data_IF_914026178081
#
_entry.id   IF_914026178081
#
_cell.length_a   1.000
_cell.length_b   1.000
_cell.length_c   1.000
_cell.angle_alpha   90.00
_cell.angle_beta   90.00
_cell.angle_gamma   90.00
#
_symmetry.space_group_name_H-M   'P 1'
#
loop_
_entity.id
_entity.type
_entity.pdbx_description
1 polymer ?
#
# COMPACT_ATOMS: atom_id res chain seq x y z
N UNK A 1 -21.36 26.21 5.00
CA UNK A 1 -21.12 25.01 4.47
C UNK A 1 -21.88 24.51 3.47
N UNK A 2 -21.75 25.62 2.40
CA UNK A 2 -22.88 25.05 1.01
C UNK A 2 -22.27 25.95 -0.19
N UNK A 3 -21.37 24.84 -0.66
CA UNK A 3 -20.46 24.90 -1.33
C UNK A 3 -20.18 23.61 -2.55
N UNK A 4 -20.73 22.48 -2.51
CA UNK A 4 -20.74 21.08 -2.81
C UNK A 4 -22.15 20.93 -3.71
N UNK A 5 -22.17 21.81 -4.34
CA UNK A 5 -23.09 21.21 -5.85
C UNK A 5 -22.71 22.81 -6.78
N UNK A 6 -21.40 22.68 -7.56
CA UNK A 6 -21.30 23.14 -8.88
C UNK A 6 -21.08 22.18 -9.75
N UNK A 7 -22.06 21.76 -10.12
CA UNK A 7 -22.31 21.11 -11.96
C UNK A 7 -21.31 22.02 -13.00
N UNK A 8 -20.13 21.24 -13.10
CA UNK A 8 -19.35 22.18 -13.77
C UNK A 8 -20.38 21.57 -15.25
N UNK A 9 -21.07 22.45 -15.79
CA UNK A 9 -21.74 22.34 -17.40
C UNK A 9 -20.91 22.96 -18.28
N UNK A 10 -20.55 22.05 -18.90
CA UNK A 10 -19.82 22.40 -20.95
C UNK A 10 -20.76 23.01 -21.74
N UNK A 11 -20.90 24.16 -21.28
CA UNK A 11 -21.67 24.93 -22.03
C UNK A 11 -21.24 24.97 -23.67
N UNK A 12 -21.85 24.45 -24.63
CA UNK A 12 -21.41 24.47 -26.23
C UNK A 12 -21.33 26.04 -26.93
N UNK A 13 -20.26 26.42 -27.33
CA UNK A 13 -20.77 28.06 -27.99
C UNK A 13 -22.13 27.65 -28.59
N UNK A 14 -22.63 28.95 -28.28
CA UNK A 14 -23.87 30.26 -28.38
C UNK A 14 -24.49 29.46 -29.74
N UNK A 15 -23.24 29.55 -30.45
CA UNK A 15 -23.62 29.80 -32.20
C UNK A 15 -23.72 27.64 -32.83
N UNK A 16 -22.86 27.15 -31.81
CA UNK A 16 -23.45 25.35 -31.74
C UNK A 16 -24.53 24.89 -30.88
N UNK A 17 -25.19 25.50 -30.33
CA UNK A 17 -26.47 25.31 -29.61
C UNK A 17 -27.58 25.82 -30.78
N UNK A 18 -27.86 27.24 -31.59
CA UNK A 18 -28.06 27.34 -32.10
C UNK A 18 -28.56 26.42 -33.67
N UNK A 19 -27.09 26.16 -33.87
CA UNK A 19 -27.07 24.51 -35.07
C UNK A 19 -27.76 23.62 -34.75
N UNK A 20 -27.38 23.22 -33.57
CA UNK A 20 -27.97 21.97 -33.12
C UNK A 20 -29.72 22.05 -32.43
N UNK A 21 -30.31 22.52 -32.45
CA UNK A 21 -31.35 23.01 -32.37
C UNK A 21 -32.13 23.39 -33.64
N UNK A 22 -31.61 24.10 -34.77
CA UNK A 22 -31.85 23.91 -36.12
C UNK A 22 -32.20 22.52 -36.42
N UNK A 23 -30.81 22.04 -36.33
CA UNK A 23 -30.70 20.42 -36.61
C UNK A 23 -32.24 19.33 -35.97
N UNK A 24 -32.74 19.76 -35.01
CA UNK A 24 -33.35 19.03 -34.55
C UNK A 24 -34.95 20.00 -34.52
N UNK A 25 -34.86 20.97 -34.85
CA UNK A 25 -36.17 20.74 -35.90
C UNK A 25 -36.80 20.57 -36.99
N UNK A 26 -35.57 20.74 -37.70
CA UNK A 26 -35.62 20.12 -39.05
C UNK A 26 -36.14 18.24 -39.29
N UNK A 27 -35.41 17.74 -38.06
CA UNK A 27 -35.70 16.19 -38.14
C UNK A 27 -36.93 16.26 -37.20
N UNK A 28 -37.82 17.15 -36.18
CA UNK A 28 -38.86 17.19 -36.11
C UNK A 28 -40.21 17.02 -37.44
N UNK A 29 -39.73 18.14 -37.82
CA UNK A 29 -40.43 18.51 -39.21
C UNK A 29 -40.55 17.48 -40.44
N UNK A 30 -39.34 16.78 -40.40
CA UNK A 30 -39.46 15.30 -41.20
C UNK A 30 -39.94 14.36 -40.69
N UNK A 31 -40.09 13.94 -39.02
CA UNK A 31 -40.92 13.07 -38.52
C UNK A 31 -42.21 13.37 -38.96
N UNK A 32 -42.88 14.54 -38.63
CA UNK A 32 -44.43 15.11 -38.70
C UNK A 32 -44.55 15.47 -39.73
N UNK A 33 -43.49 15.22 -41.12
CA UNK A 33 -43.87 15.10 -42.49
C UNK A 33 -44.26 13.64 -42.96
N UNK A 34 -43.48 12.74 -42.27
CA UNK A 34 -43.55 10.92 -42.27
C UNK A 34 -44.35 10.56 -41.46
N UNK A 35 -44.90 11.10 -40.74
CA UNK A 35 -46.31 10.69 -39.58
C UNK A 35 -47.18 11.30 -40.86
N UNK A 36 -47.52 12.40 -41.43
CA UNK A 36 -48.82 12.67 -41.85
C UNK A 36 -48.88 12.35 -43.38
N UNK A 37 -47.77 11.38 -43.69
CA UNK A 37 -47.39 10.77 -44.91
C UNK A 37 -48.16 9.10 -44.75
N UNK A 38 -47.67 8.38 -43.72
CA UNK A 38 -48.37 7.47 -43.17
C UNK A 38 -49.96 7.21 -43.21
N UNK A 39 -50.57 8.43 -42.88
CA UNK A 39 -52.02 8.39 -42.29
C UNK A 39 -52.27 8.47 -43.70
N UNK A 40 -52.09 9.33 -44.83
CA UNK A 40 -52.76 9.46 -45.72
C UNK A 40 -52.90 7.53 -46.91
N UNK A 41 -52.58 6.38 -46.12
CA UNK A 41 -52.44 4.91 -46.55
C UNK A 41 -53.63 4.55 -45.75
N UNK A 42 -55.48 4.55 -46.04
CA UNK A 42 -56.27 3.79 -45.79
C UNK A 42 -55.73 2.20 -45.35
N UNK A 43 -56.60 1.86 -43.89
CA UNK A 43 -56.65 0.39 -43.62
C UNK A 43 -55.60 -0.24 -43.08
N UNK A 44 -55.78 -0.58 -41.45
CA UNK A 44 -56.71 -1.45 -41.23
C UNK A 44 -57.00 -1.32 -39.75
N UNK A 45 -58.28 -1.47 -38.91
CA UNK A 45 -58.35 -1.63 -37.60
C UNK A 45 -57.50 -2.89 -37.03
N UNK A 46 -57.08 -2.16 -35.79
CA UNK A 46 -56.33 -3.13 -34.98
C UNK A 46 -56.33 -2.33 -33.29
N UNK A 47 -57.52 -2.74 -32.82
CA UNK A 47 -57.95 -2.98 -31.17
C UNK A 47 -56.37 -1.94 -30.28
N UNK A 48 -56.73 -1.16 -29.52
CA UNK A 48 -55.80 -0.11 -28.36
C UNK A 48 -54.77 -0.96 -27.63
N UNK A 49 -53.49 -1.11 -28.08
CA UNK A 49 -52.26 -1.11 -27.27
C UNK A 49 -52.10 -0.04 -26.79
N UNK A 50 -51.59 -0.31 -25.12
CA UNK A 50 -51.22 0.54 -24.25
C UNK A 50 -50.22 1.89 -25.02
N UNK A 51 -50.86 3.26 -25.06
CA UNK A 51 -49.72 4.28 -25.58
C UNK A 51 -49.17 4.51 -24.26
N UNK A 52 -47.71 3.80 -24.18
CA UNK A 52 -47.30 3.89 -23.13
C UNK A 52 -46.70 5.22 -23.39
N UNK A 53 -47.20 6.59 -22.84
CA UNK A 53 -46.48 7.92 -22.83
C UNK A 53 -44.96 7.77 -22.99
N UNK A 54 -44.70 7.80 -24.23
CA UNK A 54 -43.60 8.00 -24.87
C UNK A 54 -42.61 9.37 -23.83
N UNK A 55 -42.04 8.85 -23.03
CA UNK A 55 -41.42 9.71 -21.79
C UNK A 55 -40.17 10.57 -23.12
N UNK A 56 -40.21 11.66 -23.06
CA UNK A 56 -39.37 12.19 -24.45
C UNK A 56 -38.72 13.56 -22.70
N UNK A 57 -37.60 13.85 -23.56
CA UNK A 57 -36.61 14.34 -23.01
C UNK A 57 -36.42 14.02 -21.61
N UNK A 58 -36.51 15.37 -20.71
CA UNK A 58 -35.59 15.10 -19.16
C UNK A 58 -36.21 14.09 -18.47
N UNK A 59 -37.55 13.70 -18.79
CA UNK A 59 -37.95 12.15 -17.95
C UNK A 59 -37.91 11.51 -18.49
N UNK A 60 -37.39 10.98 -19.68
CA UNK A 60 -36.99 10.11 -20.42
C UNK A 60 -35.08 9.62 -20.07
N UNK A 61 -34.55 10.57 -19.66
CA UNK A 61 -33.18 10.64 -18.93
C UNK A 61 -33.21 9.99 -17.53
N UNK A 62 -34.21 10.65 -16.95
CA UNK A 62 -34.45 10.70 -15.47
C UNK A 62 -34.64 8.67 -15.21
N UNK A 63 -35.92 8.46 -15.81
CA UNK A 63 -36.24 7.10 -15.92
C UNK A 63 -34.97 5.77 -16.34
N UNK A 64 -34.31 7.01 -17.74
CA UNK A 64 -33.26 5.31 -18.27
C UNK A 64 -32.46 5.91 -17.36
N UNK A 65 -31.48 6.75 -16.37
CA UNK A 65 -30.65 6.88 -15.72
C UNK A 65 -31.18 5.68 -14.32
N UNK A 66 -32.55 6.22 -13.98
CA UNK A 66 -33.19 5.04 -12.84
C UNK A 66 -32.83 3.19 -13.34
N UNK A 67 -33.44 3.53 -14.55
CA UNK A 67 -33.22 1.88 -15.27
C UNK A 67 -31.70 1.23 -14.91
N UNK A 68 -31.02 2.10 -15.04
CA UNK A 68 -29.59 1.57 -15.59
C UNK A 68 -28.68 1.52 -13.90
N UNK A 69 -29.04 2.61 -13.05
CA UNK A 69 -28.87 2.34 -11.81
C UNK A 69 -29.35 0.42 -10.96
N UNK A 70 -30.50 0.49 -11.17
CA UNK A 70 -30.75 -0.62 -10.83
C UNK A 70 -30.63 -1.98 -11.68
N UNK A 71 -29.96 -1.64 -13.09
CA UNK A 71 -29.64 -2.94 -13.77
C UNK A 71 -28.04 -3.25 -13.09
N UNK A 72 -28.16 -4.37 -13.15
CA UNK A 72 -26.56 -4.99 -12.43
C UNK A 72 -26.29 -5.30 -13.68
N UNK A 73 -24.70 -5.17 -14.48
CA UNK A 73 -23.96 -5.24 -15.46
C UNK A 73 -24.05 -6.95 -15.71
N UNK A 74 -24.01 -7.50 -17.24
CA UNK A 74 -23.95 -8.75 -16.95
C UNK A 74 -22.47 -9.32 -16.44
N UNK A 75 -22.26 -10.20 -16.27
CA UNK A 75 -20.90 -10.76 -16.00
C UNK A 75 -19.66 -10.53 -16.76
N UNK A 76 -20.44 -10.69 -18.15
CA UNK A 76 -19.00 -10.92 -19.21
C UNK A 76 -18.73 -9.89 -19.15
N UNK A 77 -19.14 -9.00 -19.52
CA UNK A 77 -18.98 -7.01 -19.40
C UNK A 77 -18.10 -6.66 -18.52
N UNK A 78 -18.45 -7.09 -17.19
CA UNK A 78 -17.80 -6.73 -16.11
C UNK A 78 -16.36 -7.24 -15.59
N UNK A 79 -16.56 -8.60 -16.18
CA UNK A 79 -15.30 -9.35 -16.20
C UNK A 79 -14.15 -8.72 -17.83
N UNK A 80 -14.65 -8.53 -18.33
CA UNK A 80 -13.70 -7.36 -19.34
C UNK A 80 -13.08 -6.10 -18.88
N UNK A 81 -14.32 -5.41 -18.52
CA UNK A 81 -13.57 -4.38 -17.65
C UNK A 81 -12.47 -4.09 -16.71
N UNK A 82 -12.99 -5.67 -15.71
CA UNK A 82 -11.45 -6.17 -14.68
C UNK A 82 -10.28 -6.50 -15.35
N UNK A 83 -10.45 -7.36 -16.35
CA UNK A 83 -9.72 -7.33 -17.58
C UNK A 83 -8.36 -6.68 -17.54
N UNK A 84 -9.87 -5.33 -18.51
CA UNK A 84 -8.22 -4.21 -19.06
C UNK A 84 -7.96 -3.66 -17.80
N UNK A 85 -8.43 -3.37 -17.20
CA UNK A 85 -7.99 -2.57 -15.90
C UNK A 85 -7.13 -3.30 -15.16
N UNK A 86 -6.71 -4.56 -15.06
CA UNK A 86 -5.77 -5.27 -14.30
C UNK A 86 -4.70 -5.66 -15.58
N UNK A 87 -4.45 -5.37 -16.53
CA UNK A 87 -3.78 -5.52 -17.65
C UNK A 87 -2.71 -3.92 -17.84
N UNK A 88 -3.85 -2.71 -17.61
CA UNK A 88 -3.11 -1.29 -17.49
C UNK A 88 -2.41 -1.11 -16.64
N UNK A 89 -2.92 -2.12 -15.28
CA UNK A 89 -2.14 -1.92 -14.11
C UNK A 89 -0.81 -2.59 -14.38
N UNK A 90 -0.70 -3.85 -14.89
CA UNK A 90 -0.08 -4.48 -14.41
C UNK A 90 1.41 -3.99 -16.06
N UNK A 91 0.65 -3.46 -16.74
CA UNK A 91 2.05 -2.87 -18.10
C UNK A 91 2.48 -1.57 -17.24
N UNK A 92 1.45 -0.95 -16.49
CA UNK A 92 2.46 0.42 -15.42
C UNK A 92 3.12 0.20 -14.50
N UNK A 93 2.55 -0.91 -13.54
CA UNK A 93 3.82 -1.61 -12.63
C UNK A 93 5.40 -1.79 -13.49
N UNK A 94 5.21 -2.59 -14.13
CA UNK A 94 6.10 -3.42 -15.34
C UNK A 94 7.36 -2.34 -15.90
N UNK A 95 6.82 -1.43 -16.43
CA UNK A 95 7.02 -0.05 -17.33
C UNK A 95 7.85 0.97 -15.78
N UNK A 96 7.19 0.72 -14.55
CA UNK A 96 7.60 1.62 -13.34
C UNK A 96 8.81 1.03 -12.71
N UNK A 97 8.78 -0.47 -12.44
CA UNK A 97 9.96 -1.33 -12.48
C UNK A 97 11.03 -1.17 -13.26
N UNK A 98 10.94 -1.21 -14.58
CA UNK A 98 12.42 -0.95 -15.60
C UNK A 98 12.62 0.63 -15.55
N UNK A 99 11.63 1.20 -15.06
CA UNK A 99 12.39 2.59 -14.95
C UNK A 99 12.63 2.83 -13.92
N UNK A 100 12.53 2.30 -12.81
CA UNK A 100 13.25 2.37 -11.33
C UNK A 100 14.71 1.38 -11.62
N UNK A 101 14.66 0.46 -12.37
CA UNK A 101 16.21 -0.42 -12.52
C UNK A 101 16.88 0.26 -13.54
N UNK A 102 16.42 0.73 -14.60
CA UNK A 102 17.56 1.58 -15.66
C UNK A 102 17.86 3.36 -14.70
N UNK A 103 16.81 3.45 -13.74
CA UNK A 103 17.35 4.78 -13.21
C UNK A 103 18.61 4.44 -11.54
N UNK A 104 18.04 3.46 -11.13
CA UNK A 104 18.89 2.82 -10.18
C UNK A 104 20.15 2.03 -11.28
N UNK A 105 20.59 1.70 -12.26
CA UNK A 105 22.35 1.59 -12.87
C UNK A 105 22.44 2.84 -13.51
N UNK A 106 21.68 3.89 -13.85
CA UNK A 106 22.79 5.27 -14.31
C UNK A 106 23.55 5.55 -12.93
N UNK A 107 24.87 5.72 -13.34
CA UNK A 107 25.50 6.42 -12.61
C UNK A 107 25.18 8.33 -12.24
N UNK A 108 25.44 8.87 -10.96
CA UNK A 108 25.34 10.20 -11.03
C UNK A 108 26.20 11.01 -11.30
N UNK A 109 26.00 12.03 -11.24
CA UNK A 109 27.02 13.26 -11.96
C UNK A 109 28.41 12.86 -12.08
N UNK A 110 29.01 12.43 -10.58
CA UNK A 110 30.16 12.05 -9.80
C UNK A 110 30.62 10.67 -9.84
N UNK A 111 29.60 10.00 -10.81
CA UNK A 111 30.30 8.57 -11.00
C UNK A 111 30.00 7.52 -10.06
N UNK A 112 28.99 7.54 -9.60
CA UNK A 112 28.46 6.58 -8.12
C UNK A 112 27.41 6.19 -8.32
N UNK A 113 27.24 4.82 -8.67
CA UNK A 113 25.95 3.70 -8.79
C UNK A 113 25.21 4.21 -7.09
N UNK A 114 24.29 4.45 -7.04
CA UNK A 114 23.58 4.23 -5.80
C UNK A 114 22.75 2.70 -5.45
N UNK A 115 23.31 2.18 -4.46
CA UNK A 115 22.99 0.51 -4.05
C UNK A 115 21.53 0.61 -3.26
N UNK A 116 20.66 1.05 -3.37
CA UNK A 116 19.49 1.30 -2.93
C UNK A 116 18.84 -0.43 -2.38
N UNK A 117 18.89 -0.36 -0.74
CA UNK A 117 18.53 -1.40 -0.56
C UNK A 117 17.32 -2.26 -0.66
N UNK A 118 17.11 -3.35 -1.32
CA UNK A 118 15.58 -3.72 -1.43
C UNK A 118 14.74 -3.28 -2.04
N UNK A 119 13.48 -3.86 -3.18
CA UNK A 119 12.12 -3.78 -3.61
C UNK A 119 11.57 -2.61 -2.74
N UNK A 120 11.60 -1.47 -3.80
CA UNK A 120 10.61 -0.46 -2.95
C UNK A 120 8.96 -0.96 -3.23
N UNK A 121 8.96 -1.54 -2.02
CA UNK A 121 7.27 -1.42 -2.05
C UNK A 121 6.79 -0.11 -2.13
N UNK A 122 5.51 -0.56 -2.77
CA UNK A 122 5.04 1.34 -3.14
C UNK A 122 4.73 1.93 -2.50
N UNK A 123 5.43 3.56 -2.72
CA UNK A 123 4.97 4.65 -1.11
C UNK A 123 6.25 4.79 -0.58
N UNK A 124 7.57 4.19 -0.43
CA UNK A 124 8.73 4.55 0.20
C UNK A 124 9.62 5.60 -0.37
N UNK A 125 9.14 6.36 -1.34
CA UNK A 125 10.34 7.78 -1.32
C UNK A 125 10.30 8.41 -0.19
N UNK A 126 9.40 8.30 1.12
CA UNK A 126 9.80 8.73 2.37
C UNK A 126 10.14 8.50 3.56
N UNK A 127 10.53 7.21 3.28
CA UNK A 127 11.34 6.61 4.41
C UNK A 127 12.19 6.50 4.78
N UNK A 128 13.27 6.83 3.79
CA UNK A 128 14.73 7.29 4.36
C UNK A 128 15.41 7.89 5.22
N UNK A 129 14.22 8.85 5.53
CA UNK A 129 14.66 9.83 6.91
C UNK A 129 14.09 9.68 7.95
N UNK A 130 13.32 8.47 8.18
CA UNK A 130 12.34 8.28 9.32
C UNK A 130 13.74 6.84 9.89
N UNK A 131 14.06 5.49 9.07
CA UNK A 131 14.65 4.73 9.34
C UNK A 131 16.09 4.99 10.27
N UNK A 132 16.68 6.25 9.91
CA UNK A 132 17.95 7.03 10.04
C UNK A 132 17.88 6.72 11.99
N UNK A 133 16.61 7.18 12.30
CA UNK A 133 16.35 7.34 13.58
C UNK A 133 16.23 6.13 14.56
N UNK A 134 15.39 5.18 14.03
CA UNK A 134 15.17 3.66 14.25
C UNK A 134 16.15 2.53 14.52
N UNK A 135 17.16 2.50 13.28
CA UNK A 135 18.65 2.46 13.45
C UNK A 135 19.42 2.75 14.66
N UNK A 136 19.89 3.35 14.98
CA UNK A 136 20.15 4.23 16.20
C UNK A 136 20.10 3.59 17.13
N UNK A 137 18.78 3.07 17.73
CA UNK A 137 18.41 2.99 18.43
C UNK A 137 18.42 1.28 18.93
N UNK A 138 18.19 0.57 18.11
CA UNK A 138 18.06 -0.77 17.56
C UNK A 138 19.71 -1.43 17.63
N UNK A 139 20.69 -0.60 17.45
CA UNK A 139 22.05 -0.96 17.42
C UNK A 139 22.69 -1.04 18.53
N UNK A 140 22.09 -0.47 20.17
CA UNK A 140 22.51 -0.05 21.29
C UNK A 140 22.06 -1.88 22.37
N UNK A 141 21.21 -1.98 21.51
CA UNK A 141 20.55 -3.00 22.48
C UNK A 141 20.66 -4.41 21.88
N UNK A 142 21.42 -4.70 20.68
CA UNK A 142 21.87 -6.29 20.56
C UNK A 142 23.35 -6.72 20.24
N UNK A 143 24.26 -5.80 20.79
CA UNK A 143 25.39 -5.71 20.92
C UNK A 143 26.14 -6.74 22.34
N UNK A 144 25.17 -7.46 23.26
CA UNK A 144 25.58 -7.84 24.26
C UNK A 144 25.26 -9.04 23.93
N UNK A 145 24.90 -10.16 22.85
CA UNK A 145 24.19 -11.46 22.86
C UNK A 145 25.70 -11.76 21.97
N UNK A 146 25.96 -12.13 21.25
CA UNK A 146 27.01 -12.56 20.27
C UNK A 146 28.49 -12.73 20.74
N UNK A 147 28.64 -13.31 21.89
CA UNK A 147 30.18 -13.08 23.01
C UNK A 147 30.57 -14.87 22.94
N UNK A 148 30.05 -15.05 21.10
CA UNK A 148 30.68 -16.13 21.15
C UNK A 148 31.03 -16.13 19.23
N UNK A 149 32.21 -15.81 19.43
CA UNK A 149 33.12 -15.70 18.50
C UNK A 149 32.68 -15.86 16.66
N UNK A 150 32.01 -14.50 16.12
CA UNK A 150 32.21 -13.96 15.07
C UNK A 150 32.28 -12.89 14.67
N UNK A 151 33.80 -12.39 15.05
CA UNK A 151 34.49 -11.63 14.13
C UNK A 151 34.30 -10.31 15.07
N UNK A 152 33.54 -9.35 15.38
CA UNK A 152 32.91 -8.10 15.76
C UNK A 152 32.72 -7.64 17.19
N UNK A 153 33.05 -9.05 17.87
CA UNK A 153 32.53 -8.71 19.49
C UNK A 153 34.42 -9.47 19.60
N UNK A 154 34.55 -8.42 20.91
CA UNK A 154 36.11 -8.56 21.75
C UNK A 154 36.69 -9.94 22.30
N UNK A 155 37.24 -10.69 21.69
CA UNK A 155 37.69 -12.01 22.62
C UNK A 155 38.20 -12.33 23.81
N UNK A 156 37.66 -12.32 24.84
CA UNK A 156 37.66 -12.85 26.17
C UNK A 156 38.73 -13.42 26.98
N UNK A 157 39.81 -13.96 26.00
CA UNK A 157 40.99 -14.35 26.29
C UNK A 157 42.24 -14.19 25.53
N UNK A 158 41.96 -12.93 24.34
CA UNK A 158 43.46 -12.94 23.44
C UNK A 158 44.37 -11.86 23.82
N UNK A 159 43.65 -11.05 24.88
CA UNK A 159 45.26 -10.61 25.79
C UNK A 159 45.51 -10.88 27.41
N UNK A 160 46.86 -11.09 27.19
CA UNK A 160 47.86 -11.54 28.23
C UNK A 160 46.88 -11.12 29.72
N UNK A 161 46.44 -9.40 29.63
CA UNK A 161 45.92 -8.80 31.28
C UNK A 161 44.67 -9.51 31.46
N UNK A 162 44.05 -9.92 30.40
CA UNK A 162 42.34 -10.89 30.45
C UNK A 162 42.95 -11.81 31.21
N UNK A 163 43.93 -12.89 30.89
CA UNK A 163 44.46 -14.08 31.58
C UNK A 163 44.60 -13.60 32.92
N UNK A 164 45.68 -12.87 33.29
CA UNK A 164 46.02 -12.24 34.54
C UNK A 164 44.40 -11.91 35.40
N UNK A 165 43.69 -11.48 34.84
CA UNK A 165 42.66 -10.62 35.58
C UNK A 165 41.81 -11.90 36.34
N UNK A 166 41.19 -12.98 34.88
CA UNK A 166 41.06 -14.18 35.35
C UNK A 166 41.37 -15.54 36.61
N UNK A 167 42.65 -14.79 36.38
CA UNK A 167 43.35 -15.55 37.26
C UNK A 167 43.27 -15.20 38.56
N UNK A 168 43.73 -14.05 38.80
CA UNK A 168 43.20 -13.01 39.98
C UNK A 168 42.04 -13.05 40.90
N UNK A 169 40.73 -13.32 39.75
CA UNK A 169 39.50 -13.11 40.66
C UNK A 169 39.26 -14.66 40.91
N UNK A 170 40.13 -16.06 40.13
CA UNK A 170 39.98 -17.15 40.70
C UNK A 170 40.70 -17.33 42.01
N UNK A 171 42.02 -16.67 42.15
CA UNK A 171 42.82 -16.97 43.84
C UNK A 171 41.86 -16.63 44.69
N UNK A 172 41.24 -14.93 44.48
CA UNK A 172 40.64 -14.63 45.42
C UNK A 172 39.55 -15.20 45.87
N UNK A 173 38.55 -15.81 44.80
CA UNK A 173 37.63 -16.41 45.03
C UNK A 173 37.40 -18.32 45.94
N UNK A 174 38.82 -18.57 45.69
CA UNK A 174 39.29 -19.66 46.53
C UNK A 174 39.65 -19.00 48.27
N UNK A 175 40.15 -18.06 47.63
CA UNK A 175 40.69 -17.36 49.76
C UNK A 175 39.27 -17.39 50.29
N UNK A 176 38.12 -16.33 49.66
CA UNK A 176 37.43 -16.21 50.18
C UNK A 176 36.56 -17.70 50.84
N UNK A 177 36.68 -18.85 49.56
CA UNK A 177 36.06 -19.82 50.30
C UNK A 177 36.74 -20.88 51.31
N UNK A 178 38.05 -20.21 51.34
CA UNK A 178 38.44 -21.34 52.63
C UNK A 178 38.10 -20.02 54.06
N UNK A 179 38.37 -18.81 53.80
CA UNK A 179 37.73 -18.14 55.20
C UNK A 179 36.55 -18.62 55.69
N UNK A 180 35.27 -18.56 54.55
CA UNK A 180 33.84 -19.65 55.02
C UNK A 180 34.51 -20.68 55.51
N UNK A 181 35.03 -21.70 55.32
CA UNK A 181 35.37 -22.97 55.57
C UNK A 181 36.11 -22.88 56.90
N UNK A 182 37.15 -22.16 57.28
CA UNK A 182 37.60 -21.26 58.65
C UNK A 182 36.80 -21.04 59.65
N UNK A 183 36.25 -20.49 58.98
CA UNK A 183 34.76 -19.92 59.60
C UNK A 183 33.76 -20.94 60.07
N UNK A 184 33.22 -21.68 59.46
CA UNK A 184 32.53 -23.14 59.87
C UNK A 184 32.93 -23.68 60.74
N UNK A 185 34.60 -24.15 60.34
CA UNK A 185 34.99 -25.04 61.42
C UNK A 185 35.37 -24.68 62.71
N UNK A 186 35.58 -23.21 62.92
CA UNK A 186 35.94 -22.21 64.32
C UNK A 186 34.49 -22.72 65.16
N UNK A 187 33.10 -22.40 64.32
CA UNK A 187 31.59 -22.53 65.29
C UNK A 187 31.63 -24.28 65.21
N UNK A 188 31.75 -24.52 64.57
CA UNK A 188 32.27 -26.82 65.06
C UNK A 188 32.82 -26.51 66.20
N UNK A 189 34.25 -25.84 66.26
CA UNK A 189 35.09 -25.87 67.18
C UNK A 189 34.48 -25.36 69.05
N UNK A 190 33.77 -24.28 68.72
CA UNK A 190 32.80 -23.76 70.23
C UNK A 190 31.95 -24.71 70.46
N UNK A 191 31.40 -24.89 69.43
CA UNK A 191 30.18 -26.11 69.87
C UNK A 191 30.43 -27.72 69.79
N UNK A 192 32.10 -27.72 69.96
CA UNK A 192 32.45 -29.11 70.43
C UNK A 192 32.34 -29.77 69.96
N UNK A 193 31.55 -29.72 68.52
CA UNK A 193 31.21 -30.95 67.93
C UNK A 193 31.98 -31.36 66.55
N UNK A 194 33.29 -30.58 66.75
CA UNK A 194 34.38 -30.96 65.71
C UNK A 194 35.37 -32.43 66.03
N UNK A 195 35.36 -33.13 65.28
CA UNK A 195 35.71 -34.17 64.75
C UNK A 195 36.86 -34.68 64.43
N UNK A 196 38.31 -34.33 64.25
CA UNK A 196 39.06 -34.21 63.24
C UNK A 196 39.82 -35.87 63.41
N UNK A 197 39.23 -36.88 62.16
CA UNK A 197 39.50 -38.07 62.64
C UNK A 197 38.74 -39.07 63.96
#
# INVERSE_FOLDING_TARGET
NKSENRLHSICLGSDRIEELTRQTDRLQRQSDEVERKSDDDEHDEAAGEDGGDMLTGVRAIAQEARVRAYRHMPRSELMEMCNSAMEAFEHEEVETERRARMAAEQPDDDGFITVAQGTPSFGTTNDLEEDKHARRRAGKRNRKRKAGGSGADELQDFYRFQLKETRRKEVNDLKSMFEKDLAKVRKMKEERLYRPF
#
